data_IF_041693951887
#
_entry.id   IF_041693951887
#
_cell.length_a   1.000
_cell.length_b   1.000
_cell.length_c   1.000
_cell.angle_alpha   90.00
_cell.angle_beta   90.00
_cell.angle_gamma   90.00
#
_symmetry.space_group_name_H-M   'P 1'
#
loop_
_entity.id
_entity.type
_entity.pdbx_description
1 polymer ?
#
# COMPACT_ATOMS: atom_id res chain seq x y z
N UNK A 1 22.80 2.31 1.91
CA UNK A 1 21.61 2.99 2.67
C UNK A 1 21.54 4.53 2.34
N UNK A 2 20.64 5.11 2.15
CA UNK A 2 20.03 6.50 1.94
C UNK A 2 19.57 6.87 3.35
N UNK A 3 19.95 7.83 4.62
CA UNK A 3 19.61 8.82 5.60
C UNK A 3 19.02 9.54 5.05
N UNK A 4 17.71 9.62 5.77
CA UNK A 4 16.66 10.85 5.73
C UNK A 4 17.25 11.63 5.92
N UNK A 5 16.57 12.95 5.99
CA UNK A 5 16.83 14.43 6.66
C UNK A 5 17.31 14.15 7.94
N UNK A 6 16.58 13.51 8.97
CA UNK A 6 16.42 13.35 10.05
C UNK A 6 17.12 11.90 10.53
N UNK A 7 18.18 11.38 10.21
CA UNK A 7 19.35 10.45 10.53
C UNK A 7 18.36 8.97 10.25
N UNK A 8 17.23 8.66 10.27
CA UNK A 8 16.16 7.85 9.77
C UNK A 8 16.49 6.57 8.47
N UNK A 9 17.16 5.89 8.28
CA UNK A 9 17.30 4.84 7.47
C UNK A 9 15.70 4.77 6.16
N UNK A 10 15.97 5.47 4.83
CA UNK A 10 15.05 5.43 3.89
C UNK A 10 14.80 3.96 4.04
N UNK A 11 13.43 3.65 3.88
CA UNK A 11 13.13 2.20 3.16
C UNK A 11 13.71 2.41 2.06
N UNK A 12 14.28 1.19 1.09
CA UNK A 12 14.42 0.97 -0.27
C UNK A 12 13.20 1.12 -1.14
N UNK A 13 13.67 1.04 -2.29
CA UNK A 13 12.17 1.69 -3.23
C UNK A 13 13.26 2.12 -4.65
N UNK A 14 12.36 1.21 -5.14
CA UNK A 14 13.11 1.67 -6.82
C UNK A 14 11.76 1.89 -7.44
N UNK A 15 12.35 3.17 -8.08
CA UNK A 15 11.39 3.67 -8.96
C UNK A 15 10.81 3.28 -9.99
N UNK A 16 9.89 3.30 -10.84
CA UNK A 16 9.05 2.58 -12.24
C UNK A 16 8.85 3.52 -12.80
N UNK A 17 8.39 5.18 -12.46
CA UNK A 17 8.45 5.75 -13.37
C UNK A 17 8.19 7.61 -12.58
N UNK A 18 7.10 8.03 -12.91
CA UNK A 18 7.50 9.36 -12.30
C UNK A 18 6.79 9.91 -11.07
N UNK A 19 6.45 8.06 -10.61
CA UNK A 19 5.56 8.59 -9.31
C UNK A 19 6.01 9.32 -8.07
N UNK A 20 7.74 9.37 -7.98
CA UNK A 20 8.28 10.03 -6.69
C UNK A 20 7.98 11.61 -7.08
N UNK A 21 8.30 12.49 -8.07
CA UNK A 21 8.09 13.30 -8.38
C UNK A 21 7.16 14.28 -8.14
N UNK A 22 5.78 13.24 -8.62
CA UNK A 22 4.24 13.08 -8.54
C UNK A 22 3.99 13.41 -7.40
N UNK A 23 4.45 13.19 -6.03
CA UNK A 23 4.48 12.95 -4.89
C UNK A 23 4.77 13.91 -4.05
N UNK A 24 6.36 14.40 -4.70
CA UNK A 24 6.58 15.97 -4.16
C UNK A 24 6.00 16.71 -4.57
N UNK A 25 5.73 16.97 -5.96
CA UNK A 25 5.02 18.03 -6.11
C UNK A 25 3.59 18.16 -5.62
N UNK A 26 2.82 16.91 -5.36
CA UNK A 26 1.64 17.05 -4.65
C UNK A 26 1.66 17.28 -3.24
N UNK A 27 3.18 16.79 -2.35
CA UNK A 27 3.49 17.25 -0.91
C UNK A 27 3.62 19.14 -0.78
N UNK A 28 4.43 19.66 -1.93
CA UNK A 28 4.85 20.78 -1.73
C UNK A 28 3.71 22.12 -2.43
N UNK A 29 2.79 21.36 -3.08
CA UNK A 29 1.17 22.24 -3.54
C UNK A 29 0.45 21.27 -2.57
N UNK A 30 0.70 21.00 -1.00
CA UNK A 30 -0.49 20.41 -0.31
C UNK A 30 -1.41 19.86 -0.60
N UNK A 31 -1.18 19.03 -1.86
CA UNK A 31 -2.30 17.79 -2.48
C UNK A 31 -2.37 16.97 -2.20
N UNK A 32 -3.48 15.88 -1.98
CA UNK A 32 -4.04 15.10 -1.13
C UNK A 32 -3.94 14.11 -2.33
N UNK A 33 -3.25 12.96 -1.96
CA UNK A 33 -2.60 11.58 -3.08
C UNK A 33 -3.21 10.40 -2.69
N UNK A 34 -3.75 10.01 -4.24
CA UNK A 34 -4.69 8.50 -4.04
C UNK A 34 -3.67 7.49 -5.06
N UNK A 35 -3.00 6.65 -4.33
CA UNK A 35 -2.83 5.65 -4.65
C UNK A 35 -3.57 4.32 -5.74
N UNK A 36 -3.21 3.74 -6.99
CA UNK A 36 -3.71 2.97 -7.58
C UNK A 36 -3.35 2.03 -7.98
N UNK A 37 -3.21 0.45 -8.10
CA UNK A 37 -2.69 -0.34 -8.60
C UNK A 37 -2.72 -1.34 -7.52
N UNK A 38 -2.17 -2.86 -7.98
CA UNK A 38 -2.95 -4.21 -7.29
C UNK A 38 -2.02 -4.46 -6.20
N UNK A 39 -2.39 -5.57 -5.86
CA UNK A 39 -2.24 -5.64 -4.13
C UNK A 39 -0.46 -6.22 -4.31
N UNK A 40 0.23 -5.79 -3.07
CA UNK A 40 1.81 -5.83 -3.60
C UNK A 40 2.60 -5.70 -4.29
N UNK A 41 1.89 -4.54 -5.16
CA UNK A 41 2.95 -3.69 -6.43
C UNK A 41 4.00 -2.89 -5.60
N UNK A 42 3.89 -2.77 -4.53
CA UNK A 42 4.94 -1.57 -3.31
C UNK A 42 4.40 -0.24 -2.82
N UNK A 43 2.91 -0.12 -2.75
CA UNK A 43 2.19 1.45 -2.54
C UNK A 43 2.61 1.53 -1.23
N UNK A 44 2.60 0.68 -0.51
CA UNK A 44 2.77 1.35 1.36
C UNK A 44 4.31 1.39 1.59
N UNK A 45 4.91 0.62 0.73
CA UNK A 45 6.79 0.74 0.81
C UNK A 45 6.98 2.59 0.11
N UNK A 46 6.28 2.33 -1.11
CA UNK A 46 6.45 4.07 -1.77
C UNK A 46 6.00 4.76 -1.03
N UNK A 47 4.88 4.81 -0.06
CA UNK A 47 4.67 5.94 1.31
C UNK A 47 5.71 6.04 2.50
N UNK A 48 6.18 4.78 2.66
CA UNK A 48 7.05 4.61 3.73
C UNK A 48 8.10 5.33 3.25
N UNK A 49 9.22 5.17 1.77
CA UNK A 49 10.17 5.63 1.41
C UNK A 49 9.67 7.18 1.04
N UNK A 50 9.05 7.60 0.66
CA UNK A 50 8.94 9.54 0.91
C UNK A 50 8.47 9.68 1.79
N UNK A 51 7.88 9.31 3.46
CA UNK A 51 7.75 9.87 4.45
C UNK A 51 9.27 9.89 4.49
N UNK A 52 9.78 9.00 4.71
CA UNK A 52 11.21 9.27 5.50
C UNK A 52 12.19 9.91 4.32
N UNK A 53 11.88 10.13 3.17
CA UNK A 53 12.21 11.35 2.27
C UNK A 53 11.99 12.27 2.53
N UNK A 54 11.40 12.79 2.64
CA UNK A 54 10.50 14.37 3.15
C UNK A 54 11.01 14.31 4.78
N UNK A 55 11.66 14.03 5.54
CA UNK A 55 11.63 14.00 6.94
C UNK A 55 10.72 14.05 7.40
N UNK A 56 8.84 13.37 7.15
CA UNK A 56 7.69 13.60 7.57
C UNK A 56 7.80 11.99 8.72
N UNK A 57 7.36 11.91 10.00
CA UNK A 57 6.14 11.01 10.37
C UNK A 57 4.98 10.26 9.82
N UNK A 58 5.37 9.14 9.73
CA UNK A 58 4.09 8.40 8.61
C UNK A 58 2.92 7.91 9.57
N UNK A 59 1.76 8.23 9.95
CA UNK A 59 0.96 7.15 10.08
C UNK A 59 -0.31 6.43 9.10
N UNK A 60 0.20 5.25 9.58
CA UNK A 60 -0.23 4.46 8.35
C UNK A 60 -1.91 3.25 9.47
N UNK A 61 -2.90 3.54 8.58
CA UNK A 61 -4.08 2.59 9.20
C UNK A 61 -4.33 2.07 7.81
N UNK A 62 -4.81 0.68 8.09
CA UNK A 62 -5.59 -0.45 7.36
C UNK A 62 -6.62 -0.19 7.49
N UNK A 63 -7.19 0.31 6.18
CA UNK A 63 -9.38 0.19 6.42
C UNK A 63 -9.84 -1.21 6.12
N UNK A 64 -10.52 -1.59 7.19
CA UNK A 64 -11.90 -2.58 7.54
C UNK A 64 -13.17 -2.46 7.58
N UNK A 65 -13.90 -2.63 7.42
CA UNK A 65 -15.30 -3.04 7.29
C UNK A 65 -15.78 -2.51 8.64
N UNK A 66 -15.11 -2.33 9.82
CA UNK A 66 -15.61 -2.26 11.29
C UNK A 66 -14.47 -0.82 11.66
N UNK A 67 -13.90 -0.11 10.83
CA UNK A 67 -13.00 1.17 10.80
C UNK A 67 -13.60 2.25 10.82
N UNK A 68 -14.39 2.94 12.00
CA UNK A 68 -14.94 4.48 11.89
C UNK A 68 -14.37 5.47 12.24
N UNK A 69 -14.92 6.76 11.49
CA UNK A 69 -14.73 7.90 11.52
C UNK A 69 -14.04 8.41 13.15
N UNK A 70 -14.68 7.31 13.79
CA UNK A 70 -13.82 7.73 15.20
C UNK A 70 -12.77 7.20 15.79
N UNK A 71 -12.21 6.26 15.20
CA UNK A 71 -10.81 5.44 15.32
C UNK A 71 -10.12 6.12 14.86
N UNK A 72 -10.67 7.00 13.32
CA UNK A 72 -9.59 8.30 12.93
C UNK A 72 -9.15 9.26 13.55
N UNK A 73 -10.17 9.70 14.31
CA UNK A 73 -10.39 11.27 14.82
C UNK A 73 -9.75 11.09 16.40
N UNK A 74 -10.53 9.96 16.72
CA UNK A 74 -9.89 9.96 18.42
C UNK A 74 -11.47 9.70 19.01
N UNK A 75 -11.29 9.27 20.47
CA UNK A 75 -12.23 8.78 21.65
C UNK A 75 -11.91 9.20 22.66
N UNK A 76 -12.78 8.98 23.71
CA UNK A 76 -12.95 9.31 24.87
C UNK A 76 -12.58 8.13 25.66
N UNK A 77 -11.54 8.11 26.48
CA UNK A 77 -11.13 6.57 27.46
C UNK A 77 -11.08 6.95 29.28
N UNK A 78 -11.85 6.21 29.78
CA UNK A 78 -11.49 6.18 31.24
C UNK A 78 -10.02 5.75 31.49
N UNK A 79 -9.22 6.91 31.96
CA UNK A 79 -8.07 6.69 32.74
C UNK A 79 -8.21 7.35 34.01
N UNK A 80 -7.85 6.61 35.11
CA UNK A 80 -7.46 6.69 36.45
C UNK A 80 -9.01 6.84 37.17
N UNK A 81 -10.04 6.86 36.12
CA UNK A 81 -11.21 7.23 37.14
C UNK A 81 -11.51 8.62 36.31
N UNK A 82 -10.92 9.28 35.85
CA UNK A 82 -11.39 10.39 34.63
C UNK A 82 -11.50 10.12 33.18
N UNK A 83 -12.61 11.06 32.69
CA UNK A 83 -12.31 10.71 30.92
C UNK A 83 -11.40 11.46 30.35
N UNK A 84 -10.36 10.77 29.64
CA UNK A 84 -9.56 11.60 28.64
C UNK A 84 -9.90 11.21 27.56
N UNK A 85 -9.68 12.55 26.57
CA UNK A 85 -9.82 12.67 24.94
C UNK A 85 -8.13 11.88 24.80
N UNK A 86 -8.63 10.79 23.90
CA UNK A 86 -7.32 10.57 23.37
C UNK A 86 -7.49 10.64 21.66
N UNK A 87 -6.15 11.29 20.92
CA UNK A 87 -6.16 11.72 19.50
C UNK A 87 -5.96 10.37 18.46
N UNK A 88 -6.90 10.08 17.79
CA UNK A 88 -6.84 8.78 16.81
C UNK A 88 -5.62 9.16 15.71
N UNK A 89 -5.39 8.38 14.62
CA UNK A 89 -4.05 8.50 13.65
C UNK A 89 -3.98 9.54 12.66
N UNK A 90 -5.55 9.32 12.60
CA UNK A 90 -5.64 10.92 11.63
C UNK A 90 -5.40 12.37 12.24
N UNK A 91 -5.97 12.71 13.41
CA UNK A 91 -5.78 13.70 14.49
C UNK A 91 -4.20 13.94 14.77
N UNK A 92 -4.00 12.78 15.40
CA UNK A 92 -1.80 12.75 15.40
C UNK A 92 -1.96 13.17 14.16
N UNK A 93 -1.80 12.74 12.93
CA UNK A 93 -1.08 13.17 12.28
C UNK A 93 -0.79 14.77 11.33
N UNK A 94 -2.43 15.11 11.51
CA UNK A 94 -2.77 16.65 11.24
C UNK A 94 -1.66 17.28 12.27
N UNK A 95 -2.21 16.78 13.52
CA UNK A 95 -0.97 18.03 14.55
C UNK A 95 0.14 17.69 14.18
N UNK A 96 0.72 16.90 14.11
CA UNK A 96 2.09 16.80 13.92
C UNK A 96 2.49 17.17 12.77
N UNK A 97 2.24 17.73 11.24
CA UNK A 97 2.17 17.85 10.09
C UNK A 97 2.72 16.15 9.56
N UNK A 98 2.28 15.64 9.80
CA UNK A 98 2.65 13.92 9.43
C UNK A 98 1.96 13.77 8.01
N UNK A 99 2.77 12.46 7.44
CA UNK A 99 1.78 11.87 6.13
C UNK A 99 0.93 10.57 7.07
N UNK A 100 0.08 10.84 6.65
CA UNK A 100 -1.33 10.00 7.16
C UNK A 100 -1.81 9.25 5.71
N UNK A 101 -1.31 8.06 6.05
CA UNK A 101 -1.45 6.87 5.08
C UNK A 101 -2.80 6.12 5.53
N UNK A 102 -3.85 5.91 4.13
CA UNK A 102 -5.22 5.10 4.55
C UNK A 102 -4.78 4.04 3.30
N UNK A 103 -4.59 2.91 3.83
CA UNK A 103 -4.36 1.68 2.96
C UNK A 103 -5.96 0.96 2.53
N UNK A 104 -6.02 0.43 1.94
CA UNK A 104 -7.41 0.19 0.85
C UNK A 104 -8.63 0.71 1.40
N UNK A 105 -8.91 1.86 1.08
CA UNK A 105 -9.79 3.38 1.67
C UNK A 105 -11.11 2.48 1.01
N UNK A 106 -11.08 1.75 0.38
CA UNK A 106 -12.38 1.35 0.07
C UNK A 106 -13.12 0.41 0.79
N UNK A 107 -12.34 -0.46 1.83
CA UNK A 107 -12.89 -1.10 2.66
C UNK A 107 -13.27 -0.59 3.74
N UNK A 108 -12.99 0.81 3.98
CA UNK A 108 -13.78 1.55 5.14
C UNK A 108 -15.35 1.80 5.00
N UNK A 109 -15.58 1.79 6.29
CA UNK A 109 -17.29 2.81 6.05
C UNK A 109 -17.31 3.78 5.45
N UNK A 110 -18.28 3.89 5.40
CA UNK A 110 -18.93 5.44 4.70
C UNK A 110 -18.60 6.34 5.51
N UNK A 111 -18.51 6.20 6.54
CA UNK A 111 -18.19 7.73 7.76
C UNK A 111 -16.73 7.88 7.67
N UNK A 112 -16.20 7.19 7.40
CA UNK A 112 -14.80 7.45 7.05
C UNK A 112 -14.56 8.31 6.34
N UNK A 113 -14.83 7.52 4.91
CA UNK A 113 -14.36 8.75 3.56
C UNK A 113 -15.03 10.79 3.84
N UNK A 114 -16.40 10.81 4.26
CA UNK A 114 -16.81 11.99 5.16
C UNK A 114 -16.22 12.56 5.70
N UNK A 115 -15.59 11.96 6.91
CA UNK A 115 -14.38 12.69 7.67
C UNK A 115 -13.18 13.21 6.59
N UNK A 116 -12.66 12.64 5.89
CA UNK A 116 -11.34 13.32 4.86
C UNK A 116 -12.06 13.82 3.96
N UNK A 117 -13.15 14.48 3.90
CA UNK A 117 -13.28 15.70 2.55
C UNK A 117 -13.07 16.78 3.00
N UNK A 118 -13.18 17.84 4.09
CA UNK A 118 -12.56 18.94 4.75
C UNK A 118 -10.88 18.96 4.42
N UNK A 119 -10.08 18.04 4.61
CA UNK A 119 -8.95 17.92 4.42
C UNK A 119 -8.47 17.70 2.84
N UNK A 120 -9.14 17.49 2.06
CA UNK A 120 -9.25 17.40 0.32
C UNK A 120 -9.53 18.03 -0.01
N UNK A 121 -10.29 19.23 0.12
CA UNK A 121 -10.67 20.84 -0.06
C UNK A 121 -9.36 21.91 0.37
N UNK A 122 -9.73 23.29 -0.34
CA UNK A 122 -9.16 24.25 0.15
C UNK A 122 -9.02 24.71 1.80
N UNK A 123 -10.09 24.39 2.36
CA UNK A 123 -10.01 24.66 3.48
C UNK A 123 -9.17 23.41 4.36
N UNK A 124 -8.65 22.61 4.28
CA UNK A 124 -7.74 21.63 4.49
C UNK A 124 -7.91 21.60 6.34
N UNK A 125 -9.14 21.48 6.73
CA UNK A 125 -9.56 21.33 8.18
C UNK A 125 -10.15 19.59 8.61
N UNK A 126 -9.94 19.47 10.20
CA UNK A 126 -10.19 18.56 10.36
C UNK A 126 -11.19 18.76 11.46
N UNK A 127 -12.34 18.57 11.40
CA UNK A 127 -13.58 19.34 12.36
C UNK A 127 -13.59 17.72 13.54
N UNK A 128 -13.30 18.07 14.90
CA UNK A 128 -13.32 17.21 16.16
C UNK A 128 -14.78 17.28 16.46
N UNK A 129 -15.92 17.11 16.20
CA UNK A 129 -17.07 16.93 16.57
C UNK A 129 -17.60 16.76 17.84
N UNK A 130 -16.44 15.52 18.61
CA UNK A 130 -16.65 14.94 19.95
C UNK A 130 -15.88 16.33 20.88
N UNK A 131 -15.35 16.93 20.31
CA UNK A 131 -14.46 18.30 21.59
C UNK A 131 -14.50 19.17 21.08
N UNK A 132 -15.32 19.52 20.19
CA UNK A 132 -15.87 20.80 19.11
C UNK A 132 -14.85 21.65 18.88
N UNK A 133 -13.11 21.33 18.86
CA UNK A 133 -12.53 21.49 18.09
C UNK A 133 -11.93 21.31 17.00
N UNK A 134 -11.82 22.38 15.94
CA UNK A 134 -11.55 22.33 14.28
C UNK A 134 -9.91 22.33 13.97
N UNK A 135 -9.50 21.51 13.93
CA UNK A 135 -7.83 21.76 13.56
C UNK A 135 -7.68 21.73 11.60
N UNK A 136 -6.80 22.91 11.76
CA UNK A 136 -5.91 23.68 10.59
C UNK A 136 -4.88 22.04 10.20
N UNK A 137 -4.97 22.05 9.34
CA UNK A 137 -3.47 21.20 8.81
C UNK A 137 -2.55 21.70 7.98
N UNK A 138 -1.51 21.75 8.65
CA UNK A 138 -0.10 22.16 9.13
C UNK A 138 0.08 22.14 7.26
N UNK A 139 0.75 22.74 6.92
CA UNK A 139 1.77 23.14 5.64
C UNK A 139 2.27 21.06 4.92
N UNK A 140 2.89 21.17 5.99
CA UNK A 140 3.64 19.96 5.97
C UNK A 140 2.92 18.52 6.15
N UNK A 141 1.55 18.66 6.26
CA UNK A 141 0.26 17.77 6.60
C UNK A 141 -0.04 16.68 5.10
N UNK A 142 0.30 15.49 4.94
CA UNK A 142 -0.16 15.45 3.53
C UNK A 142 -1.30 14.65 3.93
N UNK A 143 -2.39 13.70 3.21
CA UNK A 143 -2.94 12.70 3.23
C UNK A 143 -2.78 12.00 1.93
N UNK A 144 -2.51 10.72 2.32
CA UNK A 144 -2.24 9.47 1.36
C UNK A 144 -3.51 8.81 1.71
N UNK A 145 -3.96 8.22 -0.16
CA UNK A 145 -5.44 6.64 0.56
C UNK A 145 -4.53 5.79 -0.59
N UNK A 146 -5.10 4.80 -1.01
CA UNK A 146 -5.14 4.01 -1.34
C UNK A 146 -6.08 2.94 -1.90
N UNK A 147 -6.10 2.53 -3.38
CA UNK A 147 -7.06 1.23 -3.41
C UNK A 147 -6.57 0.46 -4.45
N UNK A 148 -7.56 -0.58 -4.16
CA UNK A 148 -6.82 -1.83 -5.46
C UNK A 148 -8.20 -1.83 -7.04
N UNK A 149 -8.33 -1.26 -7.71
CA UNK A 149 -9.18 -1.03 -8.60
C UNK A 149 -9.68 -2.31 -9.25
N UNK A 150 -9.01 -3.42 -9.30
CA UNK A 150 -9.33 -5.05 -9.40
C UNK A 150 -10.46 -5.17 -8.71
N UNK A 151 -10.44 -5.13 -7.21
CA UNK A 151 -11.32 -5.59 -6.46
C UNK A 151 -12.77 -4.41 -5.85
N UNK A 152 -12.71 -3.96 -7.14
CA UNK A 152 -14.09 -3.35 -6.85
C UNK A 152 -15.63 -3.96 -7.57
N UNK A 153 -16.09 -4.43 -6.38
CA UNK A 153 -17.67 -4.53 -6.33
C UNK A 153 -18.01 -3.58 -6.49
N UNK A 154 -19.15 -3.55 -7.11
CA UNK A 154 -20.11 -2.10 -7.23
C UNK A 154 -20.39 -0.84 -6.58
N UNK A 155 -20.44 -1.72 -4.83
CA UNK A 155 -20.65 -1.45 -3.07
C UNK A 155 -19.52 -1.23 -3.08
N UNK A 156 -18.20 -1.61 -3.05
CA UNK A 156 -17.22 -0.85 -2.67
C UNK A 156 -16.11 0.00 -3.29
N UNK A 157 -16.81 0.26 -4.12
CA UNK A 157 -16.04 1.95 -5.05
C UNK A 157 -15.89 3.12 -4.51
N UNK A 158 -14.68 3.81 -4.70
CA UNK A 158 -15.28 5.33 -4.18
C UNK A 158 -15.87 6.12 -5.36
N UNK A 159 -16.91 6.97 -4.66
CA UNK A 159 -17.46 7.86 -5.38
C UNK A 159 -16.68 8.79 -6.27
N UNK A 160 -17.44 8.67 -7.33
CA UNK A 160 -16.28 9.75 -8.59
C UNK A 160 -15.85 11.42 -7.70
N UNK A 161 -16.84 11.97 -7.13
CA UNK A 161 -16.69 13.15 -6.42
C UNK A 161 -15.65 12.86 -5.40
N UNK A 162 -15.32 11.90 -4.73
CA UNK A 162 -14.26 11.73 -3.68
C UNK A 162 -13.18 11.27 -4.48
N UNK A 163 -13.00 11.09 -5.60
CA UNK A 163 -11.75 10.28 -6.33
C UNK A 163 -11.28 11.69 -7.16
N UNK A 164 -11.93 12.77 -7.46
CA UNK A 164 -11.91 13.88 -8.26
C UNK A 164 -10.93 15.08 -7.16
N UNK A 165 -10.86 14.80 -6.08
CA UNK A 165 -10.68 15.50 -5.03
C UNK A 165 -8.76 15.41 -4.65
N UNK A 166 -8.40 14.20 -5.59
CA UNK A 166 -6.90 13.04 -5.35
C UNK A 166 -6.37 13.62 -6.84
N UNK A 167 -4.70 14.18 -6.35
CA UNK A 167 -3.50 13.74 -7.73
C UNK A 167 -3.75 12.44 -7.58
N UNK A 168 -4.02 11.38 -8.64
CA UNK A 168 -3.84 10.11 -8.78
C UNK A 168 -2.88 9.62 -9.01
N UNK A 169 -1.90 8.67 -8.76
CA UNK A 169 -0.77 7.79 -9.00
C UNK A 169 -0.97 5.94 -9.58
N UNK A 170 -0.56 6.31 -10.37
CA UNK A 170 -0.96 4.60 -10.56
C UNK A 170 0.14 3.88 -10.47
N UNK A 171 0.17 2.52 -9.80
CA UNK A 171 1.04 1.54 -9.79
C UNK A 171 0.70 0.26 -10.52
N UNK A 172 2.08 -0.23 -11.38
CA UNK A 172 1.92 -1.72 -11.12
C UNK A 172 3.18 -2.52 -10.94
N UNK A 173 2.86 -3.44 -11.40
CA UNK A 173 4.02 -3.98 -11.50
C UNK A 173 5.33 -4.00 -11.79
N UNK A 174 6.90 -3.61 -10.78
CA UNK A 174 8.02 -3.07 -11.86
C UNK A 174 7.85 -3.97 -13.07
N UNK A 175 8.83 -3.54 -14.29
CA UNK A 175 9.36 -4.17 -15.25
C UNK A 175 10.53 -5.00 -14.79
N UNK A 176 10.48 -6.03 -15.43
CA UNK A 176 11.18 -7.72 -14.96
C UNK A 176 12.57 -7.37 -14.46
N UNK A 177 13.34 -6.59 -15.12
CA UNK A 177 14.31 -6.37 -14.80
C UNK A 177 14.78 -5.34 -13.32
N UNK A 178 13.69 -4.54 -13.36
CA UNK A 178 13.27 -4.06 -12.09
C UNK A 178 12.79 -4.85 -10.62
N UNK A 179 12.27 -5.66 -11.04
CA UNK A 179 11.53 -6.80 -10.68
C UNK A 179 12.56 -7.80 -10.01
N UNK A 180 13.17 -8.23 -10.15
CA UNK A 180 14.23 -9.02 -10.36
C UNK A 180 15.61 -8.30 -9.50
N UNK A 181 15.41 -7.15 -9.62
CA UNK A 181 16.65 -6.84 -8.59
C UNK A 181 15.96 -6.35 -7.27
N UNK A 182 14.80 -6.10 -7.13
CA UNK A 182 14.04 -6.07 -6.03
C UNK A 182 13.99 -7.35 -4.74
N UNK A 183 13.54 -8.01 -6.01
CA UNK A 183 13.45 -9.63 -5.25
C UNK A 183 15.12 -10.16 -4.88
N UNK A 184 15.95 -9.96 -5.59
CA UNK A 184 17.47 -10.33 -5.05
C UNK A 184 17.58 -9.87 -3.77
N UNK A 185 17.54 -8.07 -3.86
CA UNK A 185 17.47 -7.42 -3.21
C UNK A 185 17.10 -7.56 -1.63
N UNK A 186 15.60 -8.04 -1.75
CA UNK A 186 14.93 -7.93 -0.55
C UNK A 186 15.19 -9.35 0.32
N UNK A 187 15.10 -10.55 -0.52
CA UNK A 187 15.26 -12.14 -0.08
C UNK A 187 16.68 -12.19 0.25
N UNK A 188 17.76 -11.54 -0.55
CA UNK A 188 19.31 -11.76 -0.72
C UNK A 188 19.13 -13.16 -1.34
N UNK A 189 18.75 -13.49 -2.19
CA UNK A 189 18.81 -14.63 -3.13
C UNK A 189 19.77 -14.15 -4.46
N UNK A 190 20.22 -14.82 -5.28
CA UNK A 190 21.50 -14.36 -6.29
C UNK A 190 20.21 -13.49 -7.25
N UNK A 191 20.86 -12.84 -8.53
CA UNK A 191 19.97 -12.12 -9.27
C UNK A 191 19.62 -12.91 -10.45
N UNK A 192 20.73 -14.20 -10.77
CA UNK A 192 20.45 -15.08 -12.17
C UNK A 192 19.64 -16.14 -11.26
N UNK A 193 19.41 -16.52 -9.79
CA UNK A 193 18.04 -17.00 -9.24
C UNK A 193 16.79 -16.50 -9.45
N UNK A 194 17.03 -15.27 -9.09
CA UNK A 194 15.48 -14.50 -9.18
C UNK A 194 15.41 -14.54 -10.46
N UNK A 195 15.65 -13.57 -11.74
CA UNK A 195 15.13 -14.20 -12.67
C UNK A 195 14.20 -14.95 -13.50
N UNK A 196 14.71 -16.02 -12.97
CA UNK A 196 13.31 -17.17 -13.35
C UNK A 196 11.96 -17.20 -12.80
N UNK A 197 12.25 -16.60 -11.47
CA UNK A 197 11.22 -16.46 -10.68
C UNK A 197 10.11 -15.20 -11.42
N UNK A 198 10.87 -14.27 -11.69
CA UNK A 198 9.98 -13.19 -12.03
C UNK A 198 9.76 -13.51 -13.45
N UNK A 199 10.12 -14.24 -13.97
CA UNK A 199 9.49 -14.47 -15.49
C UNK A 199 8.20 -15.31 -14.95
N UNK A 200 8.49 -16.67 -14.29
CA UNK A 200 7.05 -17.21 -14.17
C UNK A 200 5.82 -16.68 -13.78
N UNK A 201 6.64 -15.46 -12.88
CA UNK A 201 5.11 -14.27 -12.02
C UNK A 201 4.47 -13.77 -12.85
N UNK A 202 5.25 -13.02 -13.86
CA UNK A 202 4.49 -12.50 -15.58
C UNK A 202 3.84 -13.55 -16.25
N UNK A 203 4.53 -14.96 -16.44
CA UNK A 203 3.60 -15.82 -17.30
C UNK A 203 2.36 -16.13 -16.27
N UNK A 204 2.64 -16.58 -15.08
CA UNK A 204 0.87 -16.28 -13.94
C UNK A 204 0.16 -15.38 -14.08
N UNK A 205 0.84 -13.77 -13.66
CA UNK A 205 -0.05 -12.69 -13.97
C UNK A 205 -0.85 -12.84 -15.21
N UNK A 206 -0.23 -13.08 -16.65
CA UNK A 206 -1.13 -13.01 -17.77
C UNK A 206 -2.34 -14.07 -17.95
N UNK A 207 -2.27 -14.76 -16.82
CA UNK A 207 -3.85 -15.89 -16.53
C UNK A 207 -4.74 -15.13 -15.93
N UNK A 208 -4.64 -14.02 -15.59
CA UNK A 208 -5.45 -13.07 -14.77
C UNK A 208 -6.67 -13.24 -15.27
N UNK A 209 -7.95 -12.29 -14.85
CA UNK A 209 -8.91 -12.37 -15.83
C UNK A 209 -9.71 -13.72 -16.39
N UNK A 210 -8.91 -15.00 -16.80
CA UNK A 210 -9.44 -15.90 -17.30
C UNK A 210 -9.61 -17.57 -15.74
N UNK A 211 -8.93 -17.30 -15.15
CA UNK A 211 -8.67 -18.68 -14.42
C UNK A 211 -8.44 -18.14 -12.97
N UNK A 212 -7.54 -16.73 -13.16
CA UNK A 212 -7.38 -15.94 -11.42
C UNK A 212 -7.84 -14.78 -11.27
N UNK A 213 -8.48 -14.58 -10.19
CA UNK A 213 -9.23 -13.33 -9.81
C UNK A 213 -7.63 -11.99 -9.50
N UNK A 214 -6.66 -12.23 -9.07
CA UNK A 214 -5.43 -11.82 -8.68
C UNK A 214 -4.23 -12.80 -9.49
N UNK A 215 -3.11 -11.70 -9.69
CA UNK A 215 -1.94 -12.27 -10.15
C UNK A 215 -1.10 -12.14 -9.07
N UNK A 216 0.23 -12.96 -9.33
CA UNK A 216 1.59 -12.81 -8.48
C UNK A 216 1.95 -11.65 -7.71
N UNK A 217 2.08 -11.26 -7.14
CA UNK A 217 2.35 -10.00 -6.00
C UNK A 217 3.83 -10.13 -6.00
N UNK A 218 4.24 -9.04 -6.04
CA UNK A 218 6.15 -8.94 -5.98
C UNK A 218 6.16 -8.94 -4.30
N UNK A 219 5.12 -9.42 -3.55
CA UNK A 219 5.66 -9.90 -2.40
C UNK A 219 5.35 -11.53 -2.34
N UNK A 220 4.86 -12.06 -2.91
CA UNK A 220 5.13 -13.33 -2.82
C UNK A 220 6.17 -13.72 -3.95
N UNK A 221 6.64 -13.19 -4.66
CA UNK A 221 7.91 -13.32 -5.32
C UNK A 221 9.22 -13.30 -3.98
N UNK A 222 8.93 -11.96 -3.72
CA UNK A 222 9.87 -12.21 -1.99
C UNK A 222 9.94 -13.01 -1.51
N UNK A 223 8.45 -13.69 -0.82
CA UNK A 223 8.88 -15.00 -0.22
C UNK A 223 8.94 -16.07 -0.72
N UNK A 224 8.69 -16.52 -1.92
CA UNK A 224 9.34 -17.10 -2.65
C UNK A 224 10.68 -17.41 -3.01
N UNK A 225 11.62 -16.42 -2.86
CA UNK A 225 12.94 -16.71 -3.12
C UNK A 225 13.39 -16.34 -1.93
N UNK A 226 13.13 -16.02 -0.50
CA UNK A 226 13.10 -15.90 0.29
C UNK A 226 13.20 -17.88 0.91
N UNK A 227 12.18 -18.21 0.79
CA UNK A 227 12.41 -19.70 1.21
C UNK A 227 13.29 -20.49 0.21
N UNK A 228 13.63 -20.28 -0.95
CA UNK A 228 14.22 -20.87 -1.99
C UNK A 228 15.65 -20.60 -1.00
N UNK A 229 16.02 -19.33 -0.62
CA UNK A 229 17.40 -19.28 -0.32
C UNK A 229 17.89 -19.42 1.18
N UNK A 230 16.61 -19.86 2.36
CA UNK A 230 16.73 -20.86 3.41
C UNK A 230 16.79 -22.22 3.03
N UNK A 231 16.83 -22.57 1.45
CA UNK A 231 17.09 -24.02 1.34
C UNK A 231 15.98 -25.12 1.56
N UNK A 232 14.85 -24.37 0.86
CA UNK A 232 14.06 -25.10 0.51
C UNK A 232 14.02 -25.60 -0.99
N UNK A 233 13.64 -26.56 -1.58
CA UNK A 233 13.69 -27.26 -3.03
C UNK A 233 12.51 -25.75 -3.64
N UNK A 234 13.08 -25.40 -4.99
CA UNK A 234 12.12 -24.74 -5.48
C UNK A 234 10.69 -24.64 -5.97
N UNK A 235 10.48 -26.21 -6.33
CA UNK A 235 9.00 -26.77 -6.59
C UNK A 235 8.47 -26.65 -5.64
N UNK A 236 8.43 -26.46 -4.03
CA UNK A 236 8.10 -26.50 -2.89
C UNK A 236 7.62 -25.06 -2.98
N UNK A 237 8.56 -24.25 -2.70
CA UNK A 237 8.64 -22.62 -2.59
C UNK A 237 7.49 -22.47 -3.41
N UNK A 238 7.45 -22.54 -4.94
CA UNK A 238 6.69 -22.18 -5.89
C UNK A 238 5.68 -22.40 -5.58
N UNK A 239 5.03 -23.62 -5.29
CA UNK A 239 4.00 -24.13 -4.95
C UNK A 239 3.59 -23.50 -3.75
N UNK A 240 4.21 -23.33 -2.45
CA UNK A 240 3.86 -22.45 -1.50
C UNK A 240 3.29 -21.16 -1.20
N UNK A 241 3.95 -20.39 -2.08
CA UNK A 241 4.59 -19.08 -2.06
C UNK A 241 3.61 -18.28 -3.42
N UNK A 242 3.40 -18.63 -4.36
CA UNK A 242 3.58 -18.70 -5.85
C UNK A 242 2.06 -19.59 -6.71
N UNK A 243 1.72 -20.86 -5.97
CA UNK A 243 0.46 -21.23 -6.45
C UNK A 243 -0.48 -20.85 -5.51
N UNK A 244 -0.28 -22.04 -4.04
CA UNK A 244 -1.14 -22.13 -3.38
C UNK A 244 -2.02 -20.82 -2.93
N UNK A 245 -1.36 -19.53 -2.61
CA UNK A 245 -2.16 -17.94 -2.35
C UNK A 245 -3.36 -17.95 -2.95
N UNK A 246 -2.73 -18.47 -4.35
CA UNK A 246 -3.90 -17.51 -5.85
C UNK A 246 -5.02 -18.27 -5.76
N UNK A 247 -5.44 -19.26 -5.46
CA UNK A 247 -6.39 -20.22 -5.62
C UNK A 247 -6.77 -21.30 -4.77
N UNK A 248 -8.00 -21.98 -4.53
CA UNK A 248 -8.28 -22.82 -4.03
C UNK A 248 -8.65 -23.91 -4.55
N UNK A 249 -8.62 -23.89 -6.24
CA UNK A 249 -8.99 -24.43 -6.93
C UNK A 249 -8.34 -25.67 -7.47
N UNK A 250 -8.53 -26.91 -7.61
CA UNK A 250 -7.35 -27.70 -7.79
C UNK A 250 -7.02 -28.14 -9.66
N UNK A 251 -7.47 -27.65 -10.48
CA UNK A 251 -7.62 -27.86 -11.40
C UNK A 251 -6.46 -26.58 -11.78
N UNK A 252 -6.99 -25.60 -11.82
CA UNK A 252 -6.37 -24.21 -11.66
C UNK A 252 -5.46 -24.35 -10.87
N UNK A 253 -4.63 -24.86 -9.69
CA UNK A 253 -3.23 -25.01 -9.27
C UNK A 253 -2.29 -26.11 -10.06
N UNK A 254 -3.15 -27.21 -10.89
CA UNK A 254 -2.36 -28.07 -11.70
C UNK A 254 -2.11 -27.65 -12.97
N UNK A 255 -3.28 -26.35 -13.50
CA UNK A 255 -2.34 -26.09 -14.56
C UNK A 255 -1.29 -24.44 -14.13
N UNK A 256 -1.45 -23.80 -12.96
CA UNK A 256 -0.56 -23.42 -12.35
C UNK A 256 1.19 -23.89 -12.89
N UNK A 257 0.95 -25.00 -12.08
CA UNK A 257 1.91 -25.82 -11.85
C UNK A 257 3.15 -26.21 -13.53
N UNK A 258 1.93 -26.67 -14.01
CA UNK A 258 2.57 -26.99 -15.33
C UNK A 258 2.92 -25.78 -16.21
N UNK A 259 2.76 -25.15 -16.01
CA UNK A 259 3.11 -23.44 -16.18
C UNK A 259 4.30 -23.04 -15.64
N UNK A 260 4.64 -23.40 -14.13
CA UNK A 260 5.77 -23.36 -13.43
C UNK A 260 6.55 -24.37 -13.99
N UNK A 261 6.44 -25.54 -14.20
CA UNK A 261 7.58 -26.38 -15.05
C UNK A 261 7.96 -25.76 -16.46
N UNK A 262 7.05 -25.09 -17.29
CA UNK A 262 7.41 -24.76 -18.90
C UNK A 262 8.39 -24.09 -18.60
N UNK A 263 7.83 -23.17 -17.91
CA UNK A 263 8.81 -21.60 -17.69
C UNK A 263 10.22 -21.52 -17.16
N UNK A 264 10.38 -22.32 -16.14
CA UNK A 264 11.50 -22.63 -14.69
C UNK A 264 11.96 -23.79 -14.50
N UNK A 265 11.43 -24.97 -15.48
CA UNK A 265 11.88 -26.36 -15.03
C UNK A 265 13.28 -27.32 -16.03
#
# INVERSE_FOLDING_TARGET
MTTGPDGMAVPFYAATGNEVALFEHAHRNRLPVLLKGPTGCGKTRFVAHMAARLGRPLHTVSCHDDLTAADLTGRYLLKGGDTVWVDGPLTRAVREGAVCYLDEVVEARKDVTVVLHPLTDDRRILPLERTGETLEAPPDFMLVVSYNPGYQNILKSLKPSTRQRFVAISFDFPAPEAETAIVALESGLEHDQAAPLVRLANALRALKGQDLEEGVSTRLLIYCATLIRSGMPRDEAVLAAMVEPLTDDDEVKAALLRTAELTIG
#
